data_IF_089223569649
#
_entry.id   IF_089223569649
#
_cell.length_a   1.000
_cell.length_b   1.000
_cell.length_c   1.000
_cell.angle_alpha   90.00
_cell.angle_beta   90.00
_cell.angle_gamma   90.00
#
_symmetry.space_group_name_H-M   'P 1'
#
loop_
_entity.id
_entity.type
_entity.pdbx_description
1 polymer ?
#
# COMPACT_ATOMS: atom_id res chain seq x y z
N UNK A 1 -29.83 -49.37 -56.89
CA UNK A 1 -30.72 -48.98 -55.58
C UNK A 1 -30.16 -47.68 -55.29
N UNK A 2 -31.27 -46.89 -55.06
CA UNK A 2 -30.57 -45.33 -54.93
C UNK A 2 -30.08 -44.78 -53.92
N UNK A 3 -28.82 -44.19 -53.44
CA UNK A 3 -28.06 -43.46 -52.78
C UNK A 3 -28.93 -42.29 -51.90
N UNK A 4 -29.39 -42.83 -50.30
CA UNK A 4 -29.95 -41.70 -49.69
C UNK A 4 -29.18 -40.70 -49.82
N UNK A 5 -29.74 -39.38 -49.65
CA UNK A 5 -28.93 -38.03 -49.28
C UNK A 5 -28.99 -37.77 -47.97
N UNK A 6 -27.82 -37.70 -48.03
CA UNK A 6 -26.93 -36.66 -46.63
C UNK A 6 -28.26 -35.73 -45.76
N UNK A 7 -28.46 -35.66 -45.00
CA UNK A 7 -29.20 -34.58 -44.32
C UNK A 7 -28.24 -33.96 -43.39
N UNK A 8 -28.04 -32.59 -44.45
CA UNK A 8 -26.52 -31.61 -43.88
C UNK A 8 -27.35 -30.56 -42.94
N UNK A 9 -28.06 -31.10 -41.43
CA UNK A 9 -28.40 -30.83 -40.60
C UNK A 9 -27.68 -30.54 -39.93
N UNK A 10 -27.36 -29.03 -40.19
CA UNK A 10 -26.37 -27.76 -39.73
C UNK A 10 -26.38 -27.45 -38.58
N UNK A 11 -25.75 -28.10 -37.51
CA UNK A 11 -25.90 -28.34 -36.58
C UNK A 11 -25.09 -26.93 -35.66
N UNK A 12 -25.42 -25.71 -36.65
CA UNK A 12 -25.16 -24.46 -35.61
C UNK A 12 -25.48 -24.35 -34.05
N UNK A 13 -25.15 -25.40 -33.45
CA UNK A 13 -25.31 -25.31 -32.26
C UNK A 13 -24.68 -24.29 -31.19
N UNK A 14 -25.72 -24.08 -30.62
CA UNK A 14 -26.01 -22.62 -29.55
C UNK A 14 -25.30 -23.12 -28.61
N UNK A 15 -23.79 -22.76 -28.30
CA UNK A 15 -22.69 -22.72 -27.50
C UNK A 15 -23.30 -23.14 -25.97
N UNK A 16 -23.61 -24.00 -25.37
CA UNK A 16 -23.90 -23.76 -24.09
C UNK A 16 -22.98 -22.79 -23.52
N UNK A 17 -23.84 -21.57 -23.13
CA UNK A 17 -23.46 -20.58 -21.88
C UNK A 17 -22.46 -20.90 -21.10
N UNK A 18 -22.71 -21.72 -20.40
CA UNK A 18 -21.06 -22.43 -19.60
C UNK A 18 -19.72 -22.96 -20.61
N UNK A 19 -19.83 -23.15 -21.82
CA UNK A 19 -18.69 -23.58 -22.95
C UNK A 19 -18.30 -21.90 -23.50
N UNK A 20 -19.47 -20.80 -23.85
CA UNK A 20 -19.00 -19.34 -24.29
C UNK A 20 -18.80 -19.13 -22.69
N UNK A 21 -18.68 -19.39 -21.64
CA UNK A 21 -18.21 -18.42 -20.31
C UNK A 21 -16.63 -19.13 -20.12
N UNK A 22 -16.52 -20.51 -20.07
CA UNK A 22 -15.17 -21.20 -19.75
C UNK A 22 -13.99 -20.82 -20.92
N UNK A 23 -14.32 -20.52 -22.34
CA UNK A 23 -13.69 -20.72 -23.34
C UNK A 23 -13.64 -19.47 -23.97
N UNK A 24 -14.28 -18.64 -23.64
CA UNK A 24 -14.28 -16.79 -24.38
C UNK A 24 -14.39 -15.75 -23.11
N UNK A 25 -15.43 -15.89 -22.34
CA UNK A 25 -15.42 -14.72 -21.58
C UNK A 25 -13.75 -14.44 -19.98
N UNK A 26 -13.76 -16.48 -19.65
CA UNK A 26 -12.81 -16.34 -18.51
C UNK A 26 -11.55 -16.20 -19.03
N UNK A 27 -10.90 -15.98 -20.38
CA UNK A 27 -10.12 -15.82 -20.81
C UNK A 27 -9.80 -14.37 -21.22
N UNK A 28 -10.71 -13.92 -21.82
CA UNK A 28 -10.50 -12.10 -21.77
C UNK A 28 -11.10 -11.53 -20.32
N UNK A 29 -11.08 -12.45 -19.46
CA UNK A 29 -11.18 -11.62 -17.92
C UNK A 29 -10.32 -11.37 -17.27
N UNK A 30 -8.99 -12.55 -17.57
CA UNK A 30 -8.40 -12.88 -16.72
C UNK A 30 -7.29 -12.00 -17.68
N UNK A 31 -7.10 -12.16 -18.93
CA UNK A 31 -6.19 -11.08 -19.54
C UNK A 31 -6.50 -9.66 -19.35
N UNK A 32 -7.96 -9.19 -18.61
CA UNK A 32 -8.08 -8.00 -18.39
C UNK A 32 -7.74 -7.66 -17.35
N UNK A 33 -7.48 -8.51 -16.18
CA UNK A 33 -7.17 -8.52 -14.84
C UNK A 33 -5.41 -8.24 -14.63
N UNK A 34 -4.86 -9.14 -15.96
CA UNK A 34 -3.52 -9.65 -15.67
C UNK A 34 -2.63 -7.53 -16.40
N UNK A 35 -3.60 -7.10 -17.53
CA UNK A 35 -3.68 -6.25 -18.10
C UNK A 35 -3.85 -4.72 -16.32
N UNK A 36 -4.58 -4.83 -15.99
CA UNK A 36 -5.08 -4.18 -14.82
C UNK A 36 -3.59 -4.14 -13.84
N UNK A 37 -3.53 -5.58 -13.34
CA UNK A 37 -1.98 -5.60 -12.30
C UNK A 37 -0.78 -4.89 -13.06
N UNK A 38 -0.37 -5.61 -14.49
CA UNK A 38 0.56 -5.20 -14.85
C UNK A 38 0.94 -3.38 -15.12
N UNK A 39 0.01 -2.27 -15.38
CA UNK A 39 -0.34 -1.13 -15.32
C UNK A 39 -0.16 -0.23 -13.40
N UNK A 40 -0.79 -1.31 -12.52
CA UNK A 40 -0.29 -1.02 -11.18
C UNK A 40 1.15 -1.28 -11.00
N UNK A 41 1.46 -2.30 -11.24
CA UNK A 41 3.10 -2.56 -11.09
C UNK A 41 4.53 -1.39 -11.79
N UNK A 42 4.07 -0.89 -12.78
CA UNK A 42 4.60 0.09 -13.81
C UNK A 42 4.54 1.49 -12.91
N UNK A 43 3.22 1.88 -12.20
CA UNK A 43 3.06 2.73 -11.57
C UNK A 43 3.87 2.34 -9.91
N UNK A 44 3.66 1.69 -9.63
CA UNK A 44 4.65 1.45 -8.45
C UNK A 44 6.04 1.42 -8.33
N UNK A 45 6.58 1.21 -9.54
CA UNK A 45 8.06 0.83 -10.07
C UNK A 45 7.93 2.47 -10.34
N UNK A 46 7.34 3.34 -10.92
CA UNK A 46 7.49 4.91 -11.32
C UNK A 46 7.33 5.51 -9.80
N UNK A 47 6.61 5.25 -8.64
CA UNK A 47 6.58 6.54 -7.64
C UNK A 47 7.75 5.58 -6.93
N UNK A 48 8.24 4.40 -6.62
CA UNK A 48 9.24 3.90 -6.05
C UNK A 48 10.48 4.17 -6.31
N UNK A 49 11.10 4.54 -7.91
CA UNK A 49 11.67 5.42 -8.24
C UNK A 49 12.25 6.52 -7.76
N UNK A 50 11.22 7.32 -8.34
CA UNK A 50 10.75 8.97 -7.47
C UNK A 50 11.19 8.62 -5.62
N UNK A 51 10.63 8.06 -5.06
CA UNK A 51 10.76 8.02 -3.97
C UNK A 51 12.17 7.39 -2.80
N UNK A 52 12.40 6.27 -3.57
CA UNK A 52 13.76 6.18 -3.31
C UNK A 52 15.14 6.02 -3.58
N UNK A 53 15.04 7.08 -4.94
CA UNK A 53 16.43 7.71 -5.68
C UNK A 53 17.02 6.85 -6.61
N UNK A 54 16.64 5.70 -6.91
CA UNK A 54 16.73 4.40 -7.22
C UNK A 54 17.05 4.70 -8.87
N UNK A 55 17.92 3.74 -9.49
CA UNK A 55 18.18 4.11 -10.66
C UNK A 55 17.27 3.39 -11.45
N UNK A 56 17.03 3.48 -12.69
CA UNK A 56 16.23 2.96 -13.55
C UNK A 56 16.62 1.69 -13.51
N UNK A 57 17.74 1.88 -14.20
CA UNK A 57 18.79 0.02 -14.35
C UNK A 57 18.47 -0.63 -13.38
N UNK A 58 18.49 -0.36 -11.61
CA UNK A 58 18.46 -1.02 -10.71
C UNK A 58 17.01 -1.14 -10.53
N UNK A 59 15.94 -0.62 -10.96
CA UNK A 59 14.32 -0.83 -10.91
C UNK A 59 14.08 -1.92 -11.92
N UNK A 60 14.46 -1.76 -13.17
CA UNK A 60 14.24 -2.82 -13.94
C UNK A 60 14.89 -4.33 -13.51
N UNK A 61 15.98 -4.27 -12.90
CA UNK A 61 16.57 -5.66 -12.29
C UNK A 61 15.17 -6.54 -11.74
N UNK A 62 14.90 -5.41 -10.56
CA UNK A 62 14.17 -6.05 -9.16
C UNK A 62 13.21 -6.78 -10.03
N UNK A 63 12.73 -7.99 -9.19
CA UNK A 63 11.64 -8.68 -9.38
C UNK A 63 10.30 -8.00 -8.95
N UNK A 64 8.75 -8.92 -9.50
CA UNK A 64 8.14 -8.28 -8.97
C UNK A 64 7.33 -8.69 -7.35
N UNK A 65 8.39 -9.41 -6.75
CA UNK A 65 7.88 -9.55 -5.36
C UNK A 65 8.98 -8.46 -4.82
N UNK A 66 10.01 -8.45 -4.84
CA UNK A 66 11.19 -7.05 -4.51
C UNK A 66 10.70 -5.68 -4.58
N UNK A 67 9.96 -5.76 -5.69
CA UNK A 67 9.18 -3.99 -5.71
C UNK A 67 7.97 -4.02 -5.35
N UNK A 68 7.31 -4.85 -4.92
CA UNK A 68 6.02 -5.09 -3.32
C UNK A 68 6.63 -4.99 -2.08
N UNK A 69 7.41 -5.40 -1.96
CA UNK A 69 8.31 -5.27 -0.63
C UNK A 69 8.78 -4.09 -0.36
N UNK A 70 9.21 -3.33 -1.37
CA UNK A 70 10.31 -2.41 -0.94
C UNK A 70 8.87 -1.25 -1.16
N UNK A 71 7.99 -1.23 -1.78
CA UNK A 71 7.02 -0.64 -1.75
C UNK A 71 5.93 -0.51 -0.32
N UNK A 72 5.74 -2.15 0.32
CA UNK A 72 5.36 -2.07 1.80
C UNK A 72 6.39 -1.37 2.60
N UNK A 73 7.61 -1.67 2.60
CA UNK A 73 8.80 -0.69 3.35
C UNK A 73 9.03 0.52 3.28
N UNK A 74 8.60 1.43 1.97
CA UNK A 74 8.09 2.22 2.06
C UNK A 74 6.51 3.08 2.50
N UNK A 75 5.76 2.47 2.43
CA UNK A 75 4.19 2.55 3.05
C UNK A 75 5.02 2.89 4.35
N UNK A 76 5.31 1.13 5.28
CA UNK A 76 5.56 1.17 6.61
C UNK A 76 6.04 2.91 7.30
N UNK A 77 7.23 2.57 6.26
CA UNK A 77 8.25 3.91 6.75
C UNK A 77 7.33 5.47 7.11
N UNK A 78 6.65 5.58 5.87
CA UNK A 78 5.80 6.54 5.97
C UNK A 78 4.41 6.79 7.31
N UNK A 79 4.23 5.60 7.43
CA UNK A 79 2.88 5.51 8.46
C UNK A 79 3.89 5.28 9.93
N UNK A 80 5.10 4.51 10.12
CA UNK A 80 5.36 4.93 11.29
C UNK A 80 5.71 6.67 11.77
N UNK A 81 4.59 6.97 12.59
CA UNK A 81 4.70 8.31 12.93
C UNK A 81 6.51 8.86 13.51
N UNK A 82 7.39 8.94 12.20
CA UNK A 82 8.90 9.71 12.69
C UNK A 82 8.07 10.72 12.54
N UNK A 83 7.95 11.90 14.07
CA UNK A 83 8.11 13.32 14.02
C UNK A 83 8.98 13.91 13.00
N UNK A 84 8.17 14.13 11.71
CA UNK A 84 8.66 15.40 10.57
C UNK A 84 8.00 16.77 11.13
N UNK A 85 8.05 17.25 11.11
CA UNK A 85 6.99 18.48 11.09
C UNK A 85 6.51 19.68 9.68
N UNK A 86 5.83 18.95 8.90
CA UNK A 86 5.90 20.17 7.39
C UNK A 86 4.51 19.73 6.84
N UNK A 87 3.77 20.54 7.44
CA UNK A 87 2.63 21.09 6.54
C UNK A 87 1.68 20.31 5.60
N UNK A 88 0.34 20.18 5.83
CA UNK A 88 -1.06 20.21 5.01
C UNK A 88 -1.47 18.87 4.84
N UNK A 89 -3.07 18.13 5.98
CA UNK A 89 -3.53 17.28 5.54
C UNK A 89 -3.98 17.21 4.26
N UNK A 90 -3.22 17.13 3.52
CA UNK A 90 -3.66 16.41 2.27
C UNK A 90 -3.48 15.13 2.02
N UNK A 91 -4.77 13.99 2.31
CA UNK A 91 -4.54 12.35 1.73
C UNK A 91 -5.21 11.79 2.57
N UNK A 92 -6.51 11.73 2.70
CA UNK A 92 -7.14 10.32 2.43
C UNK A 92 -7.13 9.31 3.49
N UNK A 93 -6.18 9.55 4.63
CA UNK A 93 -6.21 7.97 5.46
C UNK A 93 -6.71 8.45 6.82
N UNK A 94 -8.05 7.87 7.03
CA UNK A 94 -8.74 8.09 8.19
C UNK A 94 -7.41 7.93 9.62
N UNK A 95 -7.09 9.02 9.99
CA UNK A 95 -6.21 8.73 11.26
C UNK A 95 -7.55 9.54 12.09
N UNK A 96 -7.63 8.27 12.95
CA UNK A 96 -8.39 8.78 14.18
C UNK A 96 -8.68 10.31 14.97
N UNK A 97 -9.07 10.41 15.39
CA UNK A 97 -9.33 12.21 15.80
C UNK A 97 -8.05 12.10 16.79
N UNK A 98 -8.04 11.01 17.99
CA UNK A 98 -7.45 10.56 19.12
C UNK A 98 -6.08 10.76 18.61
N UNK A 99 -5.40 9.92 17.44
CA UNK A 99 -4.28 9.80 17.21
C UNK A 99 -3.43 10.87 16.63
N UNK A 100 -4.57 12.22 15.69
CA UNK A 100 -3.94 13.26 15.70
C UNK A 100 -3.19 14.12 16.88
N UNK A 101 -4.51 13.92 17.79
CA UNK A 101 -4.03 14.47 19.08
C UNK A 101 -2.87 14.41 19.66
N UNK A 102 -2.85 13.09 20.12
CA UNK A 102 -1.34 12.75 20.49
C UNK A 102 -0.07 12.93 19.36
N UNK A 103 -0.48 13.26 18.28
CA UNK A 103 0.54 13.30 17.55
C UNK A 103 1.13 14.55 17.55
N UNK A 104 -0.13 16.14 17.37
CA UNK A 104 0.12 17.45 17.87
C UNK A 104 0.98 17.52 19.40
N UNK A 105 -0.08 16.61 20.21
CA UNK A 105 0.23 16.61 21.69
C UNK A 105 2.45 15.99 21.71
N UNK A 106 2.64 15.26 21.06
CA UNK A 106 3.89 14.45 20.82
C UNK A 106 4.86 15.75 20.48
N UNK A 107 4.57 16.36 19.29
CA UNK A 107 5.22 17.27 18.75
C UNK A 107 5.46 18.71 19.46
N UNK A 108 4.46 18.89 20.28
CA UNK A 108 4.16 20.05 21.41
C UNK A 108 5.57 19.89 22.45
N UNK A 109 5.39 18.70 22.75
CA UNK A 109 6.42 18.24 23.87
C UNK A 109 7.97 17.74 23.65
N UNK A 110 7.91 17.84 21.76
CA UNK A 110 9.29 17.92 21.52
C UNK A 110 9.84 19.31 21.54
N UNK A 111 9.13 19.94 20.84
CA UNK A 111 9.26 21.41 20.92
C UNK A 111 9.78 22.01 22.22
N UNK A 112 8.81 21.80 23.24
CA UNK A 112 9.18 22.52 24.53
C UNK A 112 10.74 21.56 24.88
N UNK A 113 10.93 20.59 25.71
CA UNK A 113 12.04 19.85 25.63
C UNK A 113 13.10 20.37 24.57
N UNK A 114 12.91 20.41 23.28
CA UNK A 114 14.44 21.24 22.88
C UNK A 114 14.82 22.51 23.00
N UNK A 115 13.45 23.06 23.56
CA UNK A 115 13.88 24.71 23.80
C UNK A 115 14.23 24.77 25.38
N UNK A 116 13.83 23.69 26.05
CA UNK A 116 14.44 23.82 28.09
C UNK A 116 16.01 23.43 27.30
N UNK A 117 16.06 22.17 26.62
CA UNK A 117 17.80 22.01 25.97
C UNK A 117 18.56 23.00 25.85
N UNK A 118 18.06 23.50 25.06
CA UNK A 118 18.79 24.92 24.28
C UNK A 118 18.90 25.96 25.14
N UNK A 119 18.07 26.59 26.39
CA UNK A 119 18.48 27.00 27.28
C UNK A 119 19.21 26.20 28.69
N UNK A 120 19.91 25.36 28.90
CA UNK A 120 20.57 24.17 29.73
C UNK A 120 20.27 23.89 30.19
N UNK A 121 18.82 23.75 30.24
CA UNK A 121 17.80 22.91 31.00
C UNK A 121 17.35 21.65 30.75
N UNK A 122 18.86 20.80 31.64
CA UNK A 122 18.15 19.09 31.92
C UNK A 122 17.26 18.37 31.77
N UNK A 123 15.86 18.25 31.56
CA UNK A 123 15.14 17.60 32.24
C UNK A 123 15.52 16.60 33.67
N UNK A 124 14.33 16.68 34.04
CA UNK A 124 14.81 15.46 35.24
C UNK A 124 14.41 14.02 34.67
N UNK A 125 15.23 13.87 35.43
CA UNK A 125 15.32 11.61 35.07
C UNK A 125 13.98 11.27 34.53
N UNK A 126 13.01 11.43 35.66
CA UNK A 126 11.79 11.05 35.59
C UNK A 126 10.88 12.24 35.01
N UNK A 127 10.97 13.10 34.85
CA UNK A 127 10.74 14.11 33.35
C UNK A 127 10.20 13.33 31.95
N UNK A 128 11.68 13.09 32.18
CA UNK A 128 12.36 12.18 30.35
C UNK A 128 11.64 10.99 30.00
N UNK A 129 11.67 9.98 31.55
CA UNK A 129 10.88 8.57 31.91
C UNK A 129 9.65 8.66 31.42
N UNK A 130 8.60 9.72 32.59
CA UNK A 130 7.77 9.88 31.64
C UNK A 130 7.43 10.34 30.36
N UNK A 131 8.03 11.44 30.15
CA UNK A 131 7.97 11.82 28.58
C UNK A 131 8.29 10.56 27.72
N UNK A 132 9.08 9.78 27.73
CA UNK A 132 9.20 8.51 26.51
C UNK A 132 8.15 7.35 26.78
N UNK A 133 7.52 7.02 27.94
CA UNK A 133 6.30 6.80 28.54
C UNK A 133 5.28 7.04 27.87
N UNK A 134 5.11 8.69 28.07
CA UNK A 134 3.78 9.22 27.25
C UNK A 134 3.80 9.05 26.18
N UNK A 135 4.77 9.29 25.35
CA UNK A 135 5.05 8.95 23.55
C UNK A 135 5.49 7.67 23.21
N UNK A 136 6.03 6.86 24.03
CA UNK A 136 5.83 5.74 23.51
C UNK A 136 4.09 4.82 23.95
N UNK A 137 3.19 5.17 24.81
CA UNK A 137 2.24 4.36 25.42
C UNK A 137 1.09 4.61 24.28
N UNK A 138 0.87 5.99 23.29
CA UNK A 138 -0.33 5.95 22.68
C UNK A 138 0.69 5.51 21.23
N UNK A 139 1.18 4.63 20.84
CA UNK A 139 1.75 4.05 19.67
C UNK A 139 1.35 2.78 19.51
N UNK A 140 0.66 1.82 20.53
CA UNK A 140 -0.12 0.84 20.70
C UNK A 140 -1.35 0.22 19.73
N UNK A 141 -1.69 1.41 19.06
CA UNK A 141 -2.36 1.17 17.78
C UNK A 141 -1.71 0.01 17.03
N UNK A 142 -2.27 -1.73 17.01
CA UNK A 142 -1.67 -2.24 16.30
C UNK A 142 -1.95 -1.54 14.80
N UNK A 143 -0.95 -1.49 13.97
CA UNK A 143 -1.08 -1.51 12.62
C UNK A 143 -2.02 -2.42 12.02
N UNK A 144 -2.85 -1.95 10.95
CA UNK A 144 -3.77 -3.40 10.86
C UNK A 144 -3.05 -4.04 9.73
N UNK A 145 -2.51 -4.66 10.02
CA UNK A 145 -1.33 -5.96 9.17
C UNK A 145 -2.06 -6.12 8.38
N UNK A 146 -1.57 -6.08 6.87
CA UNK A 146 -2.69 -7.10 6.25
C UNK A 146 -2.91 -7.99 6.06
N UNK A 147 -4.05 -8.79 6.53
CA UNK A 147 -4.08 -10.06 6.48
C UNK A 147 -4.85 -10.59 4.90
N UNK A 148 -3.55 -11.37 4.03
CA UNK A 148 -3.96 -12.39 3.09
C UNK A 148 -4.80 -13.09 3.91
N UNK A 149 -6.33 -12.75 3.43
CA UNK A 149 -7.37 -13.91 3.75
C UNK A 149 -6.96 -15.29 4.41
#
# INVERSE_FOLDING_TARGET
MMARPEEQKSHVGAKSRSHQYREVFKPMMERKRRSRINRCLDFIKDLLQEVSHLDGETMAKMDMGDVLELAVHHLSKKNCPVATPTTAPTSGVYQSPIDCYWSGFRECVLEVSQFLQHNGYQPSFEFAKELDHLVASTSKSKPNLWRPW
#
